data_IF_481924148423
#
_entry.id   IF_481924148423
#
_cell.length_a   1.000
_cell.length_b   1.000
_cell.length_c   1.000
_cell.angle_alpha   90.00
_cell.angle_beta   90.00
_cell.angle_gamma   90.00
#
_symmetry.space_group_name_H-M   'P 1'
#
loop_
_entity.id
_entity.type
_entity.pdbx_description
1 polymer ?
#
# COMPACT_ATOMS: atom_id res chain seq x y z
N UNK A 1 6.83 22.67 -13.08
CA UNK A 1 5.71 21.03 -13.82
C UNK A 1 5.49 20.18 -12.19
N UNK A 2 6.67 19.92 -12.31
CA UNK A 2 6.55 18.31 -11.01
C UNK A 2 5.61 19.22 -9.61
N UNK A 3 5.75 20.25 -9.46
CA UNK A 3 5.32 20.67 -7.95
C UNK A 3 4.14 21.02 -7.88
N UNK A 4 3.92 21.68 -9.05
CA UNK A 4 2.74 22.27 -9.50
C UNK A 4 1.60 21.26 -9.54
N UNK A 5 2.26 20.12 -10.04
CA UNK A 5 1.09 18.45 -10.15
C UNK A 5 1.19 17.94 -8.74
N UNK A 6 2.29 18.26 -7.78
CA UNK A 6 1.84 17.64 -7.00
C UNK A 6 1.08 18.76 -5.92
N UNK A 7 0.98 19.59 -5.94
CA UNK A 7 0.29 20.81 -5.38
C UNK A 7 -1.71 20.65 -5.62
N UNK A 8 -1.36 20.08 -6.93
CA UNK A 8 -2.72 19.78 -7.53
C UNK A 8 -3.50 18.21 -7.21
N UNK A 9 -2.44 17.47 -6.73
CA UNK A 9 -2.66 16.39 -6.08
C UNK A 9 -3.34 16.55 -4.89
N UNK A 10 -2.58 17.82 -4.12
CA UNK A 10 -3.63 17.54 -2.74
C UNK A 10 -2.19 17.91 -2.15
N UNK A 11 -1.10 17.28 -2.33
CA UNK A 11 0.18 16.88 -1.61
C UNK A 11 0.29 18.24 -0.90
N UNK A 12 0.81 18.29 0.96
CA UNK A 12 1.32 19.40 1.48
C UNK A 12 2.19 19.34 2.39
N UNK A 13 2.70 18.18 2.10
CA UNK A 13 4.05 17.91 2.98
C UNK A 13 4.52 16.90 2.17
N UNK A 14 5.67 16.69 1.82
CA UNK A 14 7.33 15.78 0.95
C UNK A 14 8.25 15.60 2.52
N UNK A 15 8.77 14.73 1.85
CA UNK A 15 10.07 14.41 3.06
C UNK A 15 11.13 13.78 2.09
N UNK A 16 12.20 14.55 1.68
CA UNK A 16 13.54 13.64 1.13
C UNK A 16 14.26 14.60 1.40
N UNK A 17 15.74 14.30 0.67
CA UNK A 17 17.03 15.07 0.73
C UNK A 17 17.56 15.72 -0.18
N UNK A 18 17.50 16.93 -0.36
CA UNK A 18 18.28 16.77 -1.71
C UNK A 18 19.69 16.95 -2.58
N UNK A 19 19.62 16.60 -4.04
CA UNK A 19 20.76 16.03 -4.49
C UNK A 19 21.35 16.43 -6.24
N UNK A 20 22.50 16.21 -6.64
CA UNK A 20 22.35 17.19 -7.73
C UNK A 20 21.50 16.62 -8.73
N UNK A 21 21.23 15.39 -9.01
CA UNK A 21 20.05 15.58 -10.17
C UNK A 21 18.67 15.39 -9.47
N UNK A 22 18.25 16.00 -9.00
CA UNK A 22 17.12 16.39 -8.11
C UNK A 22 16.93 18.13 -7.83
N UNK A 23 18.33 18.74 -8.02
CA UNK A 23 18.10 20.32 -7.98
C UNK A 23 16.44 20.82 -8.51
N UNK A 24 16.55 20.47 -9.77
CA UNK A 24 15.81 21.57 -10.39
C UNK A 24 14.25 21.57 -9.83
N UNK A 25 13.92 20.37 -9.41
CA UNK A 25 12.72 19.90 -8.40
C UNK A 25 12.65 20.82 -6.71
N UNK A 26 14.01 20.72 -6.41
CA UNK A 26 14.02 21.25 -5.04
C UNK A 26 13.75 22.77 -4.95
N UNK A 27 14.19 23.50 -6.32
CA UNK A 27 14.55 24.67 -6.33
C UNK A 27 12.82 25.33 -6.78
N UNK A 28 12.05 24.44 -7.53
CA UNK A 28 10.62 24.80 -7.99
C UNK A 28 9.71 24.54 -6.37
N UNK A 29 10.01 23.65 -5.37
CA UNK A 29 9.39 23.10 -4.17
C UNK A 29 10.10 24.50 -3.50
N UNK A 30 11.16 25.14 -3.07
CA UNK A 30 11.53 26.05 -2.12
C UNK A 30 10.67 27.66 -2.76
N UNK A 31 9.65 27.87 -3.92
CA UNK A 31 8.87 28.44 -4.47
C UNK A 31 7.67 28.47 -4.11
N UNK A 32 7.04 26.72 -3.46
CA UNK A 32 6.14 26.66 -3.47
C UNK A 32 5.64 27.12 -1.93
N UNK A 33 4.40 27.89 -2.25
CA UNK A 33 3.71 28.00 -0.46
C UNK A 33 2.92 27.20 0.17
N UNK A 34 2.75 25.70 -0.72
CA UNK A 34 1.82 25.15 -0.60
C UNK A 34 2.15 23.62 0.10
N UNK A 35 3.61 23.38 -0.33
CA UNK A 35 3.74 22.43 0.27
C UNK A 35 5.06 22.59 1.38
N UNK A 36 5.31 21.63 2.33
CA UNK A 36 5.97 21.97 3.40
C UNK A 36 7.16 21.23 2.99
N UNK A 37 8.51 21.23 2.84
CA UNK A 37 9.29 20.25 2.62
C UNK A 37 10.26 19.48 4.15
N UNK A 38 9.91 18.47 4.23
CA UNK A 38 10.62 17.92 5.72
C UNK A 38 12.11 17.44 5.06
N UNK A 39 12.88 17.97 5.44
CA UNK A 39 14.28 17.28 5.38
C UNK A 39 14.92 16.27 6.13
N UNK A 40 14.89 15.21 5.97
CA UNK A 40 15.67 14.10 6.27
C UNK A 40 17.09 13.52 6.45
N UNK A 41 17.42 12.71 6.96
CA UNK A 41 18.59 12.62 7.46
C UNK A 41 19.45 11.43 6.89
N UNK A 42 18.70 10.79 6.22
CA UNK A 42 18.57 9.77 5.16
C UNK A 42 17.32 9.27 4.72
N UNK A 43 17.70 9.14 3.17
CA UNK A 43 16.53 8.93 2.37
C UNK A 43 15.65 7.65 2.78
N UNK A 44 16.11 6.94 3.16
CA UNK A 44 15.43 5.67 4.16
C UNK A 44 14.41 6.01 5.00
N UNK A 45 14.92 6.90 5.51
CA UNK A 45 14.11 7.70 6.76
C UNK A 45 13.10 8.78 6.25
N UNK A 46 13.00 9.49 5.15
CA UNK A 46 12.27 9.95 3.83
C UNK A 46 10.52 9.24 3.24
N UNK A 47 11.40 7.90 2.77
CA UNK A 47 10.40 7.23 2.97
C UNK A 47 9.66 6.69 3.95
N UNK A 48 9.94 6.43 5.26
CA UNK A 48 9.22 5.83 6.17
C UNK A 48 8.02 6.95 6.75
N UNK A 49 8.72 8.57 6.41
CA UNK A 49 7.83 9.39 6.67
C UNK A 49 6.76 9.44 6.24
N UNK A 50 6.51 9.47 4.78
CA UNK A 50 5.86 9.20 3.87
C UNK A 50 5.14 8.15 4.02
N UNK A 51 5.77 7.21 4.35
CA UNK A 51 4.63 5.97 4.35
C UNK A 51 4.01 6.09 5.42
N UNK A 52 4.95 6.76 7.03
CA UNK A 52 3.33 7.33 8.10
C UNK A 52 2.17 8.57 7.68
N UNK A 53 2.91 9.04 6.80
CA UNK A 53 1.75 10.21 6.61
C UNK A 53 0.64 9.36 5.50
N UNK A 54 1.02 7.83 4.60
CA UNK A 54 -0.28 7.37 4.06
C UNK A 54 -0.61 6.76 5.04
N UNK A 55 0.16 5.58 5.65
CA UNK A 55 -0.70 5.62 6.82
C UNK A 55 -1.88 6.06 7.78
N UNK A 56 -1.28 6.94 8.20
CA UNK A 56 -2.96 8.04 8.79
C UNK A 56 -3.64 8.51 8.13
N UNK A 57 -3.15 9.10 6.87
CA UNK A 57 -4.01 9.53 5.75
C UNK A 57 -5.01 9.10 5.18
N UNK A 58 -4.37 7.82 4.74
CA UNK A 58 -5.04 6.95 4.01
C UNK A 58 -4.98 6.86 2.16
N UNK A 59 -4.40 8.21 2.06
CA UNK A 59 -4.05 8.71 0.76
C UNK A 59 -2.62 8.96 0.59
N UNK A 60 -2.53 8.84 -0.98
CA UNK A 60 -0.53 9.20 -1.40
C UNK A 60 -0.22 9.85 -0.64
N UNK A 61 1.52 9.37 0.00
CA UNK A 61 2.37 10.03 0.57
C UNK A 61 3.64 10.35 -0.63
N UNK A 62 4.38 11.31 -0.24
CA UNK A 62 5.46 12.03 -1.47
C UNK A 62 6.78 11.66 -0.93
N UNK A 63 7.76 11.07 -1.32
CA UNK A 63 9.15 11.12 -1.07
C UNK A 63 9.77 11.47 -1.44
N UNK A 64 10.53 11.90 -2.09
CA UNK A 64 12.23 12.41 -2.84
C UNK A 64 13.47 12.39 -2.41
N UNK A 65 13.79 11.99 -3.74
CA UNK A 65 15.58 11.48 -3.24
C UNK A 65 16.00 11.75 -4.98
N UNK A 66 17.55 12.00 -4.74
CA UNK A 66 18.44 12.27 -6.04
C UNK A 66 18.61 10.48 -6.25
N UNK A 67 19.41 10.94 -8.00
CA UNK A 67 19.91 9.49 -8.80
C UNK A 67 21.09 8.93 -7.58
N UNK A 68 21.48 7.56 -7.80
CA UNK A 68 22.48 6.51 -7.55
C UNK A 68 21.99 6.41 -5.80
N UNK A 69 23.15 6.86 -4.74
CA UNK A 69 22.61 6.31 -3.86
C UNK A 69 21.43 7.07 -3.08
N UNK A 70 20.92 7.87 -3.37
CA UNK A 70 20.36 8.55 -2.94
C UNK A 70 19.06 8.06 -3.42
N UNK A 71 18.47 7.30 -4.20
CA UNK A 71 17.77 6.50 -4.78
C UNK A 71 17.37 5.27 -4.57
N UNK A 72 18.67 4.66 -4.40
CA UNK A 72 19.15 3.09 -3.86
C UNK A 72 18.83 3.17 -2.19
N UNK A 73 19.03 3.98 -1.30
CA UNK A 73 18.61 4.44 -0.06
C UNK A 73 17.12 4.12 -0.06
N UNK A 74 16.21 4.62 -0.97
CA UNK A 74 14.66 4.77 -0.79
C UNK A 74 14.54 3.34 -0.88
N UNK A 75 15.11 2.41 -1.56
CA UNK A 75 14.60 1.17 -2.20
C UNK A 75 13.78 -0.22 -0.95
N UNK A 76 14.71 0.09 0.47
CA UNK A 76 13.80 -0.41 1.43
C UNK A 76 13.28 -0.25 1.98
N UNK A 77 12.89 1.08 2.38
CA UNK A 77 11.46 2.12 2.41
C UNK A 77 10.22 1.78 1.62
N UNK A 78 10.53 1.30 0.21
CA UNK A 78 9.58 1.36 -0.70
C UNK A 78 9.04 0.03 -0.78
N UNK A 79 9.96 -0.95 -0.87
CA UNK A 79 9.99 -2.62 -0.66
C UNK A 79 8.63 -2.69 1.02
N UNK A 80 8.92 -2.37 1.95
CA UNK A 80 8.46 -2.40 3.14
C UNK A 80 6.81 -1.54 2.81
N UNK A 81 7.01 -0.56 1.65
CA UNK A 81 5.49 -0.03 1.35
C UNK A 81 4.74 -0.95 0.51
N UNK A 82 5.38 -1.91 -0.40
CA UNK A 82 4.73 -2.65 -0.93
C UNK A 82 4.45 -3.88 -0.57
N UNK A 83 5.45 -4.28 0.84
CA UNK A 83 4.55 -5.50 1.71
C UNK A 83 3.41 -4.90 2.59
N UNK A 84 3.18 -3.87 2.76
CA UNK A 84 2.56 -3.63 3.77
C UNK A 84 1.31 -3.14 3.18
N UNK A 85 1.18 -2.53 1.65
CA UNK A 85 0.04 -2.08 1.03
C UNK A 85 0.05 -0.71 0.92
N UNK A 86 0.79 0.00 1.11
CA UNK A 86 0.93 1.37 1.61
C UNK A 86 1.01 2.49 0.47
N UNK A 87 -0.27 3.24 -0.02
CA UNK A 87 0.09 4.34 -1.61
C UNK A 87 1.37 5.32 -0.95
N UNK A 88 2.56 5.05 -2.01
CA UNK A 88 3.93 5.80 -1.66
C UNK A 88 3.73 6.47 -3.27
N UNK A 89 4.38 7.50 -3.37
CA UNK A 89 4.47 7.92 -4.83
C UNK A 89 6.04 8.28 -4.71
N UNK A 90 7.12 7.95 -4.59
CA UNK A 90 8.33 8.28 -4.41
C UNK A 90 9.28 8.49 -6.30
N UNK A 91 9.42 9.98 -5.98
CA UNK A 91 10.03 10.67 -7.06
C UNK A 91 11.44 10.66 -6.66
N UNK A 92 12.37 10.16 -7.36
CA UNK A 92 13.92 10.08 -7.90
C UNK A 92 14.22 11.26 -8.82
N UNK A 93 15.15 11.58 -8.72
CA UNK A 93 15.62 12.46 -9.58
C UNK A 93 16.88 11.40 -10.42
N UNK A 94 16.78 11.44 -11.56
CA UNK A 94 18.14 10.54 -13.04
C UNK A 94 19.31 11.94 -13.34
N UNK A 95 20.20 10.91 -13.58
CA UNK A 95 21.20 11.63 -14.75
C UNK A 95 20.68 11.93 -16.05
N UNK A 96 21.22 13.36 -16.99
CA UNK A 96 20.84 13.24 -18.06
C UNK A 96 20.74 12.57 -18.84
N UNK A 97 19.44 12.46 -19.31
CA UNK A 97 19.40 11.11 -20.78
C UNK A 97 20.09 10.71 -21.67
N UNK A 98 20.89 11.25 -21.91
CA UNK A 98 22.24 11.33 -22.49
C UNK A 98 23.25 10.62 -21.86
N UNK A 99 22.92 10.70 -20.19
CA UNK A 99 24.10 9.83 -19.58
C UNK A 99 23.86 8.67 -19.10
N UNK A 100 22.28 8.50 -19.47
CA UNK A 100 21.85 7.30 -18.60
C UNK A 100 22.59 6.03 -19.76
N UNK A 101 23.36 4.48 -18.64
CA UNK A 101 23.87 3.52 -19.21
C UNK A 101 25.03 3.86 -19.67
N UNK A 102 25.95 5.10 -18.93
CA UNK A 102 26.80 5.13 -19.33
C UNK A 102 28.32 5.37 -18.26
N UNK A 103 27.42 4.54 -16.88
CA UNK A 103 28.71 4.90 -15.77
C UNK A 103 28.73 5.90 -15.00
N UNK A 104 27.88 6.95 -15.43
CA UNK A 104 27.83 8.81 -14.91
C UNK A 104 28.05 8.53 -13.16
N UNK A 105 28.38 9.52 -13.19
CA UNK A 105 28.70 9.74 -11.52
C UNK A 105 27.11 9.91 -11.04
N UNK A 106 27.13 9.15 -9.70
CA UNK A 106 25.71 8.53 -9.42
C UNK A 106 24.32 7.83 -10.17
N UNK A 107 25.13 7.66 -11.22
CA UNK A 107 23.98 7.34 -12.06
C UNK A 107 23.53 5.42 -11.51
N UNK A 108 22.28 5.09 -11.74
CA UNK A 108 22.01 3.75 -11.45
C UNK A 108 20.70 3.35 -11.78
N UNK A 109 20.53 2.22 -12.67
CA UNK A 109 19.12 1.58 -12.99
C UNK A 109 18.28 1.43 -11.79
N UNK A 110 17.39 2.88 -11.95
CA UNK A 110 16.54 3.13 -10.84
C UNK A 110 15.24 2.22 -11.28
N UNK A 111 15.18 2.61 -12.24
CA UNK A 111 13.95 1.81 -12.49
C UNK A 111 13.90 0.25 -12.63
N UNK A 112 15.08 -0.26 -13.14
CA UNK A 112 15.21 -1.93 -13.00
C UNK A 112 15.31 -2.28 -11.58
N UNK A 113 15.78 -1.72 -10.78
CA UNK A 113 16.24 -1.93 -9.47
C UNK A 113 14.34 -2.11 -8.08
N UNK A 114 13.69 -1.14 -9.23
CA UNK A 114 12.29 -0.86 -8.38
C UNK A 114 11.48 -1.58 -9.17
N UNK A 115 11.55 -2.55 -10.06
CA UNK A 115 10.61 -3.34 -10.89
C UNK A 115 10.00 -4.27 -9.74
N UNK A 116 10.39 -4.97 -8.86
CA UNK A 116 10.12 -5.80 -7.95
C UNK A 116 9.27 -5.82 -6.85
N UNK A 117 9.85 -4.44 -6.54
CA UNK A 117 9.42 -3.41 -4.75
C UNK A 117 8.27 -2.88 -5.11
N UNK A 118 7.71 -2.23 -6.88
CA UNK A 118 6.68 -1.61 -6.81
C UNK A 118 5.51 -1.79 -7.06
N UNK A 119 4.62 -1.27 -7.43
CA UNK A 119 3.19 -1.71 -8.29
C UNK A 119 3.23 -0.67 -9.55
N UNK A 120 3.92 0.08 -9.56
CA UNK A 120 4.23 0.41 -11.04
C UNK A 120 5.68 1.13 -10.89
N UNK A 121 6.39 1.59 -11.84
CA UNK A 121 7.51 2.46 -12.14
C UNK A 121 7.73 3.19 -13.44
N UNK A 122 8.08 4.35 -13.41
CA UNK A 122 7.90 5.42 -14.49
C UNK A 122 9.85 5.73 -14.34
N UNK A 123 10.05 5.81 -15.52
CA UNK A 123 11.16 6.37 -15.98
C UNK A 123 10.46 7.59 -17.16
N UNK A 124 10.72 8.65 -16.86
CA UNK A 124 10.51 9.70 -17.53
C UNK A 124 11.05 10.44 -19.11
N UNK A 125 10.67 10.58 -20.02
CA UNK A 125 11.58 11.00 -20.87
C UNK A 125 11.31 12.26 -21.38
N UNK A 126 10.19 13.15 -21.18
CA UNK A 126 9.95 14.22 -21.81
C UNK A 126 9.00 14.77 -20.23
N UNK A 127 9.21 16.62 -20.62
CA UNK A 127 8.41 17.58 -19.55
C UNK A 127 7.18 17.04 -19.85
N UNK A 128 6.53 17.05 -20.85
CA UNK A 128 5.52 16.52 -21.34
C UNK A 128 4.74 15.43 -20.74
N UNK A 129 5.50 14.45 -20.27
CA UNK A 129 5.05 13.02 -20.13
C UNK A 129 4.82 13.39 -18.52
N UNK A 130 5.43 14.24 -17.60
CA UNK A 130 4.98 14.49 -16.50
C UNK A 130 3.35 14.97 -16.38
N UNK A 131 2.47 15.43 -17.22
CA UNK A 131 1.24 15.90 -17.50
C UNK A 131 0.84 14.59 -17.43
N UNK A 132 0.71 13.03 -17.66
CA UNK A 132 0.27 12.01 -17.92
C UNK A 132 0.80 11.36 -16.38
N UNK A 133 2.34 11.16 -15.96
CA UNK A 133 2.41 10.17 -15.47
C UNK A 133 2.37 10.87 -13.67
N UNK A 134 2.39 11.95 -13.34
CA UNK A 134 1.93 12.15 -12.03
C UNK A 134 0.66 11.71 -11.42
N UNK A 135 -0.50 11.95 -12.37
CA UNK A 135 -1.62 12.00 -12.04
C UNK A 135 -1.74 10.52 -12.08
N UNK A 136 -1.33 9.73 -12.95
CA UNK A 136 -1.10 8.21 -13.24
C UNK A 136 -1.15 7.66 -12.06
N UNK A 137 0.25 8.02 -11.60
CA UNK A 137 1.41 7.15 -10.30
C UNK A 137 0.37 7.46 -9.20
N UNK A 138 0.02 8.72 -8.89
CA UNK A 138 -1.10 8.50 -7.83
C UNK A 138 -2.61 7.88 -8.00
N UNK A 139 -2.88 7.58 -9.41
CA UNK A 139 -3.99 6.44 -9.37
C UNK A 139 -3.69 5.13 -9.31
N UNK A 140 -2.51 4.62 -9.29
CA UNK A 140 -1.78 3.30 -9.71
C UNK A 140 -1.74 3.14 -8.07
N UNK A 141 -0.89 4.31 -7.44
CA UNK A 141 -0.97 3.70 -5.95
C UNK A 141 -1.76 3.95 -4.92
N UNK A 142 -3.28 4.18 -5.28
CA UNK A 142 -4.21 4.36 -4.57
C UNK A 142 -5.58 3.48 -5.03
N UNK A 143 -5.59 2.55 -6.34
CA UNK A 143 -6.38 1.81 -6.42
C UNK A 143 -6.18 0.48 -6.75
N UNK A 144 -7.16 -0.25 -6.19
CA UNK A 144 -6.67 -1.68 -6.16
C UNK A 144 -6.21 -1.69 -4.58
N UNK A 145 -5.58 -2.90 -4.42
CA UNK A 145 -4.84 -3.23 -3.28
C UNK A 145 -3.93 -1.93 -3.31
N UNK A 146 -3.63 -0.91 -2.20
CA UNK A 146 -2.84 0.23 -2.88
C UNK A 146 -1.01 -0.28 -2.51
N UNK A 147 -0.33 0.40 -2.96
CA UNK A 147 1.13 0.26 -2.65
C UNK A 147 2.06 1.33 -3.71
N UNK A 148 3.88 1.11 -3.40
CA UNK A 148 4.50 2.23 -4.19
C UNK A 148 4.48 2.52 -5.69
N UNK A 149 4.87 3.70 -5.87
CA UNK A 149 4.76 4.12 -7.08
C UNK A 149 6.21 5.09 -7.35
N UNK A 150 7.32 4.46 -8.67
CA UNK A 150 8.74 5.36 -8.42
C UNK A 150 8.19 6.32 -9.47
N UNK A 151 8.81 7.42 -10.00
CA UNK A 151 9.08 8.39 -10.87
C UNK A 151 10.15 8.19 -11.04
N UNK A 152 10.93 8.13 -11.90
CA UNK A 152 12.83 8.21 -12.14
C UNK A 152 12.46 9.27 -12.83
N UNK A 153 12.95 10.73 -12.81
CA UNK A 153 12.58 12.25 -13.24
C UNK A 153 14.43 12.69 -14.02
N UNK A 154 14.73 12.34 -15.45
CA UNK A 154 16.20 12.40 -15.48
C UNK A 154 16.05 13.99 -15.46
N UNK A 155 17.38 14.83 -15.10
CA UNK A 155 17.61 16.35 -14.55
C UNK A 155 17.32 17.40 -15.95
N UNK A 156 17.86 16.82 -17.28
CA UNK A 156 17.82 17.54 -17.93
C UNK A 156 15.89 17.68 -18.58
N UNK A 157 15.22 16.65 -17.96
CA UNK A 157 13.66 16.61 -18.21
C UNK A 157 13.27 17.81 -17.48
N UNK A 158 13.70 17.35 -15.99
CA UNK A 158 12.75 18.63 -15.09
C UNK A 158 13.69 20.13 -15.42
N UNK A 159 14.26 20.09 -16.45
CA UNK A 159 14.65 21.78 -16.91
C UNK A 159 14.21 21.86 -18.20
N UNK A 160 13.29 21.31 -18.87
CA UNK A 160 12.48 21.28 -20.09
C UNK A 160 11.36 22.46 -19.91
N UNK A 161 11.70 23.04 -20.98
CA UNK A 161 10.62 24.00 -20.91
C UNK A 161 9.32 23.99 -21.68
N UNK A 162 8.29 24.22 -21.86
CA UNK A 162 6.79 23.56 -22.13
C UNK A 162 5.73 23.88 -22.29
N UNK A 163 4.38 24.35 -23.09
CA UNK A 163 3.60 24.91 -22.90
C UNK A 163 2.61 24.17 -22.61
N UNK A 164 1.61 24.53 -21.59
CA UNK A 164 0.42 23.65 -21.24
C UNK A 164 -0.76 24.54 -21.01
N UNK A 165 -1.54 24.44 -22.07
CA UNK A 165 -2.90 24.74 -22.45
C UNK A 165 -3.94 24.54 -20.96
N UNK A 166 -3.91 23.04 -20.94
CA UNK A 166 -4.75 22.83 -19.62
C UNK A 166 -3.69 21.80 -18.66
N UNK A 167 -3.91 21.97 -17.58
CA UNK A 167 -3.69 21.55 -16.67
C UNK A 167 -4.12 19.68 -16.27
N UNK A 168 -3.30 18.66 -15.87
CA UNK A 168 -4.39 17.74 -15.87
C UNK A 168 -5.24 17.29 -14.43
N UNK A 169 -6.43 16.85 -14.69
CA UNK A 169 -7.23 16.05 -13.70
C UNK A 169 -6.48 15.75 -12.60
N UNK A 170 -6.24 15.83 -10.93
CA UNK A 170 -5.72 15.17 -9.99
C UNK A 170 -6.50 13.15 -10.33
N UNK A 171 -4.83 12.79 -10.11
CA UNK A 171 -5.17 11.20 -10.00
C UNK A 171 -6.03 10.70 -9.00
N UNK A 172 -6.70 10.08 -9.49
CA UNK A 172 -8.12 9.20 -7.96
C UNK A 172 -8.02 7.90 -8.32
N UNK A 173 -8.37 7.05 -7.28
CA UNK A 173 -8.01 5.96 -7.01
C UNK A 173 -9.39 5.22 -8.18
N UNK A 174 -9.41 4.33 -8.67
CA UNK A 174 -10.42 3.34 -9.57
C UNK A 174 -11.48 2.75 -8.38
N UNK A 175 -12.84 3.02 -9.05
CA UNK A 175 -13.86 2.67 -8.28
C UNK A 175 -13.45 0.63 -8.10
N UNK A 176 -14.25 0.44 -7.10
CA UNK A 176 -14.18 -1.18 -6.90
C UNK A 176 -15.09 -1.86 -7.55
N UNK A 177 -14.43 -2.66 -8.07
CA UNK A 177 -15.78 -3.55 -8.58
C UNK A 177 -16.65 -4.63 -7.78
N UNK A 178 -18.20 -4.20 -7.53
CA UNK A 178 -18.99 -5.17 -6.60
C UNK A 178 -18.82 -6.03 -6.54
N UNK A 179 -18.87 -6.97 -5.69
CA UNK A 179 -18.94 -8.31 -4.86
C UNK A 179 -19.81 -8.94 -5.60
N UNK A 180 -19.68 -10.39 -5.76
CA UNK A 180 -20.47 -11.10 -6.11
C UNK A 180 -21.61 -11.57 -5.13
N UNK A 181 -22.83 -11.57 -5.44
CA UNK A 181 -24.23 -11.70 -4.41
C UNK A 181 -24.55 -13.18 -4.34
N UNK A 182 -23.62 -14.31 -5.06
CA UNK A 182 -23.84 -15.47 -5.07
C UNK A 182 -23.21 -15.63 -4.14
N UNK A 183 -21.93 -15.49 -4.31
CA UNK A 183 -21.34 -15.30 -3.13
C UNK A 183 -21.23 -15.08 -1.94
N UNK A 184 -21.32 -13.64 -1.56
CA UNK A 184 -21.91 -13.29 0.03
C UNK A 184 -22.89 -14.32 0.04
N UNK A 185 -23.99 -14.67 -0.40
CA UNK A 185 -24.87 -15.39 -0.09
C UNK A 185 -24.24 -16.76 0.31
N UNK A 186 -23.50 -17.74 -0.57
CA UNK A 186 -23.20 -18.70 0.25
C UNK A 186 -22.39 -18.54 1.54
N UNK A 187 -21.18 -17.21 1.55
CA UNK A 187 -20.64 -17.23 2.83
C UNK A 187 -21.37 -16.64 3.44
N UNK A 188 -22.67 -15.82 4.23
CA UNK A 188 -23.86 -15.84 4.76
C UNK A 188 -24.22 -17.47 5.57
N UNK A 189 -24.39 -18.22 4.61
CA UNK A 189 -24.94 -19.70 4.71
C UNK A 189 -24.02 -19.91 5.73
N UNK A 190 -22.44 -20.75 5.15
CA UNK A 190 -21.86 -20.86 5.93
C UNK A 190 -21.27 -20.39 7.34
N UNK A 191 -21.69 -19.25 7.34
CA UNK A 191 -21.34 -18.75 9.02
C UNK A 191 -22.50 -18.75 9.60
N UNK A 192 -23.59 -19.16 8.91
CA UNK A 192 -24.77 -19.14 9.85
C UNK A 192 -24.96 -20.78 10.26
N UNK A 193 -24.08 -21.40 9.52
CA UNK A 193 -24.13 -23.47 9.40
C UNK A 193 -22.93 -23.37 10.58
N UNK A 194 -22.11 -22.34 10.85
CA UNK A 194 -20.39 -22.68 11.56
C UNK A 194 -21.25 -23.71 13.22
N UNK A 195 -20.26 -23.97 13.72
CA UNK A 195 -19.97 -23.75 15.56
C UNK A 195 -19.34 -22.90 15.66
N UNK A 196 -18.23 -22.90 15.25
CA UNK A 196 -16.84 -22.50 15.88
C UNK A 196 -16.41 -21.54 15.08
N UNK A 197 -17.27 -20.60 14.42
CA UNK A 197 -16.27 -19.98 13.32
C UNK A 197 -15.50 -18.50 14.26
N UNK A 198 -14.16 -17.96 13.37
CA UNK A 198 -13.17 -16.84 13.42
C UNK A 198 -13.49 -16.43 12.43
N UNK A 199 -13.87 -15.18 12.94
CA UNK A 199 -13.17 -13.69 12.01
C UNK A 199 -11.83 -13.44 12.22
N UNK A 200 -11.47 -13.50 10.99
CA UNK A 200 -9.81 -13.15 10.94
C UNK A 200 -9.41 -11.85 10.42
N UNK A 201 -9.10 -10.76 10.39
CA UNK A 201 -9.03 -9.06 10.50
C UNK A 201 -7.59 -9.31 9.70
N UNK A 202 -7.74 -8.54 8.77
CA UNK A 202 -6.01 -8.57 7.91
C UNK A 202 -6.14 -6.67 7.68
N UNK A 203 -4.89 -6.22 7.66
CA UNK A 203 -4.99 -4.84 7.12
C UNK A 203 -5.67 -4.22 6.12
N UNK A 204 -6.62 -5.16 5.46
CA UNK A 204 -6.94 -4.59 4.05
C UNK A 204 -8.65 -3.92 4.79
N UNK A 205 -8.63 -4.27 6.17
CA UNK A 205 -9.93 -3.66 6.83
C UNK A 205 -9.78 -2.14 6.93
N UNK A 206 -8.22 -1.99 7.81
CA UNK A 206 -8.21 -0.87 8.27
C UNK A 206 -7.92 -0.01 7.11
N UNK A 207 -7.21 -0.35 6.02
CA UNK A 207 -6.90 0.12 4.41
C UNK A 207 -8.50 1.11 3.70
N UNK A 208 -9.30 -0.18 4.26
CA UNK A 208 -11.13 0.26 3.70
C UNK A 208 -11.33 0.84 4.86
N UNK A 209 -10.93 0.97 5.80
CA UNK A 209 -11.99 2.17 6.49
C UNK A 209 -13.03 1.43 7.43
N UNK A 210 -13.06 -0.18 7.13
CA UNK A 210 -13.97 -0.97 7.13
C UNK A 210 -14.27 -1.70 8.94
N UNK A 211 -13.51 -0.85 9.92
CA UNK A 211 -13.60 -1.58 10.70
C UNK A 211 -14.40 -1.44 11.48
N UNK A 212 -15.54 -0.48 11.60
CA UNK A 212 -16.79 -0.48 11.84
C UNK A 212 -17.70 -1.37 11.76
N UNK A 213 -17.85 -2.08 10.54
CA UNK A 213 -18.90 -2.99 9.94
C UNK A 213 -17.94 -4.10 9.76
N UNK A 214 -16.76 -4.81 9.68
CA UNK A 214 -16.25 -5.78 10.87
C UNK A 214 -16.61 -5.93 12.25
N UNK A 215 -16.98 -4.95 13.03
CA UNK A 215 -17.48 -5.37 14.15
C UNK A 215 -18.63 -5.49 14.10
N UNK A 216 -19.82 -4.66 13.50
CA UNK A 216 -21.20 -4.76 13.25
C UNK A 216 -21.60 -6.28 13.13
N UNK A 217 -20.44 -7.00 11.87
CA UNK A 217 -20.75 -7.96 11.58
C UNK A 217 -20.24 -9.26 12.76
N UNK A 218 -18.92 -9.22 13.40
CA UNK A 218 -18.46 -9.76 14.78
C UNK A 218 -19.50 -9.98 15.58
N UNK A 219 -20.43 -8.66 16.24
CA UNK A 219 -21.42 -8.85 16.88
C UNK A 219 -22.27 -9.40 16.82
N UNK A 220 -23.05 -9.05 15.31
CA UNK A 220 -24.36 -10.16 14.35
C UNK A 220 -24.10 -11.56 14.52
N UNK A 221 -23.32 -12.00 14.27
CA UNK A 221 -22.77 -12.91 14.29
C UNK A 221 -22.19 -14.13 15.11
N UNK A 222 -22.09 -13.48 16.60
CA UNK A 222 -21.32 -13.42 17.81
C UNK A 222 -19.64 -14.25 17.40
N UNK A 223 -18.96 -13.74 16.42
CA UNK A 223 -18.10 -13.90 16.19
C UNK A 223 -16.92 -13.62 17.03
N UNK A 224 -15.77 -14.71 17.33
CA UNK A 224 -14.34 -14.58 18.15
C UNK A 224 -13.80 -13.83 16.92
N UNK A 225 -12.94 -13.06 17.35
CA UNK A 225 -12.34 -12.25 16.24
C UNK A 225 -10.47 -11.97 16.88
N UNK A 226 -9.79 -11.93 15.26
CA UNK A 226 -8.76 -12.23 15.91
C UNK A 226 -7.91 -11.16 14.81
N UNK A 227 -6.63 -10.83 14.58
CA UNK A 227 -6.06 -9.61 14.27
C UNK A 227 -4.86 -9.82 13.79
N UNK A 228 -4.45 -9.40 12.87
CA UNK A 228 -2.97 -9.25 12.44
C UNK A 228 -2.47 -8.49 13.41
N UNK A 229 -1.00 -8.13 12.97
CA UNK A 229 -0.26 -7.06 13.07
C UNK A 229 -0.82 -5.23 12.92
N UNK A 230 -1.11 -5.63 11.22
CA UNK A 230 -1.46 -4.65 10.61
C UNK A 230 -3.13 -4.26 11.08
N UNK A 231 -3.69 -4.77 11.63
CA UNK A 231 -5.19 -4.68 12.11
C UNK A 231 -5.58 -4.38 13.59
N UNK A 232 -4.56 -4.41 14.32
CA UNK A 232 -4.81 -4.27 15.43
C UNK A 232 -5.02 -2.69 15.84
N UNK A 233 -6.43 -2.95 16.29
CA UNK A 233 -7.00 -1.08 16.79
C UNK A 233 -8.48 -1.09 16.05
N UNK A 234 -8.54 -2.30 14.83
CA UNK A 234 -9.64 -2.78 13.77
C UNK A 234 -10.85 -2.85 14.96
N UNK A 235 -10.84 -3.77 15.89
CA UNK A 235 -11.45 -3.84 17.27
C UNK A 235 -11.14 -3.43 18.34
N UNK A 236 -11.90 -2.59 19.14
CA UNK A 236 -11.11 -2.68 20.75
C UNK A 236 -10.57 -4.14 21.83
N UNK A 237 -9.68 -3.49 22.42
CA UNK A 237 -8.75 -4.56 22.35
C UNK A 237 -9.36 -5.13 24.25
N UNK A 238 -10.78 -4.32 24.70
CA UNK A 238 -11.59 -4.83 26.13
C UNK A 238 -12.94 -5.00 25.15
N UNK A 239 -13.16 -5.60 23.81
CA UNK A 239 -14.21 -5.98 23.27
C UNK A 239 -14.57 -7.70 23.59
N UNK A 240 -15.58 -7.67 23.97
CA UNK A 240 -16.00 -9.50 24.49
C UNK A 240 -15.56 -10.30 23.26
N UNK A 241 -15.48 -9.98 22.14
CA UNK A 241 -15.26 -10.72 21.34
C UNK A 241 -13.56 -11.10 20.72
N UNK A 242 -12.77 -9.78 21.13
CA UNK A 242 -12.02 -9.40 20.98
C UNK A 242 -10.23 -10.80 21.37
N UNK A 243 -9.98 -11.50 20.44
CA UNK A 243 -9.22 -12.36 20.80
C UNK A 243 -7.84 -11.88 20.54
N UNK A 244 -7.54 -10.80 19.81
CA UNK A 244 -6.22 -10.09 20.42
C UNK A 244 -5.53 -10.67 18.91
N UNK A 245 -3.85 -10.05 18.75
CA UNK A 245 -3.42 -10.96 17.69
C UNK A 245 -3.48 -12.64 17.51
N UNK A 246 -3.13 -12.70 16.47
CA UNK A 246 -2.92 -14.13 15.84
C UNK A 246 -1.32 -14.13 16.21
N UNK A 247 -1.06 -15.52 15.63
CA UNK A 247 0.35 -16.49 15.07
C UNK A 247 1.46 -16.53 15.86
N UNK A 248 2.73 -15.89 15.71
CA UNK A 248 3.62 -16.17 16.37
C UNK A 248 3.59 -15.34 17.48
N UNK A 249 2.90 -13.80 18.35
CA UNK A 249 3.04 -13.30 19.26
C UNK A 249 1.57 -13.35 19.72
N UNK A 250 0.67 -14.69 18.95
CA UNK A 250 -0.58 -14.61 19.84
C UNK A 250 -0.32 -15.09 21.40
N UNK A 251 -1.52 -14.55 21.93
CA UNK A 251 -1.93 -15.36 23.41
C UNK A 251 -1.99 -17.25 23.16
N UNK A 252 -1.58 -17.77 24.01
CA UNK A 252 -2.04 -18.94 23.84
C UNK A 252 -3.22 -19.57 23.39
N UNK A 253 -4.93 -18.85 24.51
CA UNK A 253 -6.00 -19.27 23.89
C UNK A 253 -6.15 -18.74 22.65
N UNK A 254 -5.88 -17.81 21.57
CA UNK A 254 -5.84 -17.46 20.47
C UNK A 254 -5.56 -18.86 19.67
N UNK A 255 -4.48 -19.08 19.41
CA UNK A 255 -3.65 -19.90 18.96
C UNK A 255 -4.95 -21.35 19.02
N UNK A 256 -5.07 -21.41 20.51
CA UNK A 256 -5.86 -22.68 20.70
C UNK A 256 -7.52 -22.52 19.72
N UNK A 257 -8.24 -21.31 19.79
CA UNK A 257 -9.13 -21.18 19.11
C UNK A 257 -9.52 -21.51 17.79
N UNK A 258 -8.36 -21.25 17.24
CA UNK A 258 -7.83 -21.22 16.01
C UNK A 258 -7.61 -22.42 15.08
N UNK A 259 -7.20 -23.52 16.18
CA UNK A 259 -6.41 -24.73 16.23
C UNK A 259 -8.46 -25.59 15.95
N UNK A 260 -8.79 -25.05 16.42
CA UNK A 260 -10.35 -25.58 16.98
C UNK A 260 -11.33 -24.92 16.19
N UNK A 261 -11.12 -24.00 15.55
CA UNK A 261 -12.42 -23.87 14.64
C UNK A 261 -12.47 -23.99 13.28
N UNK A 262 -13.79 -24.28 12.80
CA UNK A 262 -14.89 -25.04 12.20
C UNK A 262 -14.71 -23.72 10.65
N UNK A 263 -14.64 -23.12 10.90
CA UNK A 263 -14.68 -21.69 9.87
C UNK A 263 -13.95 -20.89 10.21
N UNK A 264 -12.99 -20.52 9.18
CA UNK A 264 -12.16 -19.06 9.24
C UNK A 264 -12.82 -18.03 7.74
N UNK A 265 -13.11 -16.90 8.86
CA UNK A 265 -13.53 -15.69 8.08
C UNK A 265 -12.46 -15.05 7.67
N UNK A 266 -11.47 -14.70 6.36
CA UNK A 266 -10.65 -14.31 6.54
C UNK A 266 -10.83 -12.64 5.28
N UNK A 267 -10.08 -11.66 6.33
CA UNK A 267 -10.49 -10.46 5.88
C UNK A 267 -9.83 -9.30 5.36
N UNK A 268 -8.98 -9.41 4.45
CA UNK A 268 -7.82 -8.38 3.98
C UNK A 268 -6.93 -8.95 4.36
N UNK A 269 -6.77 -9.87 4.60
CA UNK A 269 -5.68 -10.63 5.02
C UNK A 269 -4.78 -11.15 4.04
N UNK A 270 -3.56 -12.18 4.05
CA UNK A 270 -2.48 -12.63 3.03
C UNK A 270 -2.16 -13.71 3.38
N UNK A 271 -2.45 -14.51 4.53
CA UNK A 271 -1.94 -15.55 5.14
C UNK A 271 -0.89 -15.83 5.48
N UNK A 272 0.38 -14.32 5.51
CA UNK A 272 1.64 -14.46 5.85
C UNK A 272 2.11 -15.61 7.14
N UNK A 273 3.45 -16.12 6.76
CA UNK A 273 4.43 -16.60 7.86
C UNK A 273 4.67 -16.26 9.40
N UNK A 274 4.32 -15.08 9.70
CA UNK A 274 3.97 -14.82 10.58
C UNK A 274 2.63 -14.82 11.55
N UNK A 275 1.26 -14.82 10.87
CA UNK A 275 0.35 -15.15 10.90
C UNK A 275 -0.04 -16.42 11.27
N UNK A 276 0.58 -17.39 9.97
CA UNK A 276 -0.04 -18.98 10.19
C UNK A 276 0.53 -19.99 10.62
N UNK A 277 2.08 -19.41 10.51
CA UNK A 277 3.45 -20.49 10.93
C UNK A 277 3.07 -21.57 9.72
N UNK A 278 3.45 -23.05 10.59
CA UNK A 278 3.21 -24.26 9.56
C UNK A 278 1.62 -23.90 8.23
N UNK A 279 1.58 -23.52 7.14
CA UNK A 279 0.58 -23.44 6.44
C UNK A 279 -0.32 -24.82 6.58
N UNK A 280 0.24 -26.16 6.20
CA UNK A 280 -0.54 -26.99 6.82
C UNK A 280 -1.38 -27.50 8.10
N UNK A 281 -0.96 -26.77 9.03
CA UNK A 281 -1.42 -27.18 10.35
C UNK A 281 -2.26 -26.07 10.46
N UNK A 282 -1.85 -24.56 10.22
CA UNK A 282 -2.85 -23.79 10.70
C UNK A 282 -4.27 -23.67 9.97
N UNK A 283 -5.55 -23.39 10.77
CA UNK A 283 -6.95 -23.98 10.63
C UNK A 283 -7.03 -24.97 9.87
N UNK A 284 -6.17 -26.14 10.25
CA UNK A 284 -6.28 -27.55 8.62
C UNK A 284 -7.67 -28.23 9.27
N UNK A 285 -8.89 -27.99 10.13
CA UNK A 285 -10.06 -28.61 10.08
C UNK A 285 -10.95 -27.78 9.47
N UNK A 286 -10.96 -26.07 9.35
CA UNK A 286 -11.56 -25.43 9.11
C UNK A 286 -12.30 -24.87 7.76
N UNK A 287 -13.60 -24.94 7.19
CA UNK A 287 -13.38 -24.44 6.54
C UNK A 287 -13.02 -22.51 5.98
N UNK A 288 -12.91 -22.46 4.49
CA UNK A 288 -12.04 -20.78 4.92
C UNK A 288 -13.30 -19.48 3.70
N UNK A 289 -13.19 -18.83 3.95
CA UNK A 289 -14.05 -17.59 3.69
C UNK A 289 -12.34 -16.63 3.50
N UNK A 290 -12.62 -16.24 2.10
CA UNK A 290 -11.35 -15.23 2.06
C UNK A 290 -11.83 -14.04 1.32
N UNK A 291 -11.98 -12.95 2.00
CA UNK A 291 -12.31 -11.44 1.04
C UNK A 291 -11.41 -11.15 0.90
N UNK A 292 -10.55 -10.29 -0.59
CA UNK A 292 -9.41 -9.89 -0.11
C UNK A 292 -9.63 -8.47 -1.69
N UNK A 293 -9.48 -7.85 -1.58
CA UNK A 293 -9.73 -6.67 -2.80
C UNK A 293 -8.44 -6.99 -4.02
N UNK A 294 -7.81 -7.65 -3.95
CA UNK A 294 -6.25 -8.51 -4.56
C UNK A 294 -6.37 -9.94 -5.03
N UNK A 295 -7.57 -10.36 -5.67
CA UNK A 295 -7.48 -11.88 -6.73
C UNK A 295 -6.45 -12.84 -6.65
N UNK A 296 -4.72 -11.78 -6.26
CA UNK A 296 -3.59 -12.74 -6.82
C UNK A 296 -3.47 -13.16 -5.14
N UNK A 297 -3.97 -12.68 -4.14
CA UNK A 297 -3.69 -13.39 -2.53
C UNK A 297 -5.06 -14.62 -2.61
N UNK A 298 -6.00 -14.51 -3.49
CA UNK A 298 -6.68 -15.93 -3.27
C UNK A 298 -6.29 -16.84 -3.69
N UNK A 299 -6.43 -17.70 -2.92
CA UNK A 299 -5.80 -19.71 -2.96
C UNK A 299 -4.22 -19.19 -3.19
N UNK A 300 -3.82 -18.41 -2.62
CA UNK A 300 -1.85 -18.45 -2.86
C UNK A 300 -1.69 -19.14 -1.88
N UNK A 301 -1.73 -19.02 -0.64
CA UNK A 301 -1.23 -19.83 0.56
C UNK A 301 -2.31 -20.73 0.82
N UNK A 302 -3.49 -20.43 1.33
CA UNK A 302 -4.43 -21.33 1.79
C UNK A 302 -5.63 -21.49 1.08
N UNK A 303 -5.96 -22.49 0.49
CA UNK A 303 -7.54 -22.58 -0.92
C UNK A 303 -8.35 -22.25 0.08
N UNK A 304 -9.01 -20.99 -0.49
CA UNK A 304 -10.34 -20.92 0.08
C UNK A 304 -11.84 -21.92 -0.68
N UNK A 305 -12.72 -22.05 0.74
CA UNK A 305 -13.77 -22.56 0.25
C UNK A 305 -14.72 -21.56 -0.55
N UNK A 306 -14.62 -20.45 -0.18
CA UNK A 306 -15.23 -19.47 -0.91
C UNK A 306 -14.38 -18.01 -0.87
N UNK A 307 -13.43 -17.60 -2.58
CA UNK A 307 -13.20 -16.36 -2.40
C UNK A 307 -13.94 -15.33 -2.59
N UNK A 308 -13.90 -14.41 -2.41
CA UNK A 308 -14.59 -13.13 -2.84
C UNK A 308 -13.82 -12.06 -3.07
N UNK A 309 -13.27 -11.08 -4.31
CA UNK A 309 -12.68 -10.53 -4.82
C UNK A 309 -13.47 -9.03 -4.50
N UNK A 310 -12.91 -8.14 -3.49
CA UNK A 310 -13.76 -7.21 -3.39
C UNK A 310 -13.31 -6.20 -2.38
N UNK A 311 -13.56 -5.00 -2.25
CA UNK A 311 -13.79 -4.23 -1.06
C UNK A 311 -13.94 -4.80 -0.08
N UNK A 312 -13.52 -4.54 1.23
CA UNK A 312 -13.88 -5.29 2.54
C UNK A 312 -15.46 -3.99 2.68
N UNK A 313 -15.24 -2.89 2.83
CA UNK A 313 -16.48 -1.59 3.09
C UNK A 313 -17.62 -1.89 1.98
#
# INVERSE_FOLDING_TARGET
>A
ITVRLLERQGIRTVAGIPGGAILPIYDALGQSSAIHHVLARHEQGAGFMAQGMARVSGLPAVCLASSGPGATNLLTAIADAKLDSIPLVAITGQVPRAMIGTDAFQEVDTYGLSIPITKHNFLVTSAEELLEVIPRAFQIAASGRPGPVLIDIPKDVQTQAIEINEWPAPGAALPFAAADGDAIATAAAMINAAQRPILYLGGGVVHSGAAAVAIALAEKANLPTVMTLMALGAMPVDHPLALGMLGMHAARYTNLALDECDLLIAVGSRFDDRATGKVAAFCHQAKIIHIDIDPAELDKIKTAHIGITADVG
#
